data_IF_267972559417
#
_entry.id   IF_267972559417
#
_cell.length_a   1.000
_cell.length_b   1.000
_cell.length_c   1.000
_cell.angle_alpha   90.00
_cell.angle_beta   90.00
_cell.angle_gamma   90.00
#
_symmetry.space_group_name_H-M   'P 1'
#
loop_
_entity.id
_entity.type
_entity.pdbx_description
1 polymer ?
#
# COMPACT_ATOMS: atom_id res chain seq x y z
N UNK A 1 -7.39 10.84 14.42
CA UNK A 1 -6.12 11.32 15.41
C UNK A 1 -5.89 12.75 14.55
N UNK A 2 -6.06 13.80 15.13
CA UNK A 2 -5.92 15.52 15.01
C UNK A 2 -3.98 15.16 15.07
N UNK A 3 -3.59 15.23 14.60
CA UNK A 3 -1.84 14.83 14.74
C UNK A 3 -1.98 16.55 14.69
N UNK A 4 -1.52 17.08 15.90
CA UNK A 4 -0.91 18.35 16.87
C UNK A 4 0.52 18.34 16.27
N UNK A 5 1.39 18.82 16.10
CA UNK A 5 2.44 18.62 15.58
C UNK A 5 3.21 18.17 16.78
N UNK A 6 3.33 18.05 17.66
CA UNK A 6 4.03 17.66 18.97
C UNK A 6 3.49 15.78 19.01
N UNK A 7 2.41 15.45 18.29
CA UNK A 7 1.92 14.02 18.22
C UNK A 7 2.47 13.52 16.89
N UNK A 8 2.42 13.86 15.97
CA UNK A 8 3.46 13.43 14.80
C UNK A 8 4.96 13.51 14.97
N UNK A 9 5.73 14.25 15.69
CA UNK A 9 6.60 14.02 15.86
C UNK A 9 7.26 13.03 17.19
N UNK A 10 6.05 12.67 18.13
CA UNK A 10 6.29 11.19 19.17
C UNK A 10 6.57 10.03 18.03
N UNK A 11 5.28 9.42 16.94
CA UNK A 11 5.71 9.15 15.86
C UNK A 11 6.44 8.76 15.57
N UNK A 12 7.17 10.15 14.95
CA UNK A 12 8.62 9.80 13.77
C UNK A 12 9.64 9.43 14.89
N UNK A 13 9.34 9.97 16.27
CA UNK A 13 10.62 9.56 16.93
C UNK A 13 10.77 7.89 17.12
N UNK A 14 9.43 7.57 17.79
CA UNK A 14 9.34 5.68 17.88
C UNK A 14 9.70 5.12 16.58
N UNK A 15 9.88 5.67 15.58
CA UNK A 15 10.03 5.04 14.49
C UNK A 15 11.22 5.24 13.97
N UNK A 16 11.69 5.91 14.13
CA UNK A 16 13.18 6.24 14.18
C UNK A 16 14.19 5.39 15.37
N UNK A 17 13.38 5.58 16.05
CA UNK A 17 14.48 4.56 17.32
C UNK A 17 13.82 2.96 17.26
N UNK A 18 12.87 2.66 16.45
CA UNK A 18 12.55 0.89 16.16
C UNK A 18 13.61 0.42 15.36
N UNK A 19 14.32 -0.38 15.75
CA UNK A 19 15.53 -1.78 15.43
C UNK A 19 14.86 -1.77 14.18
N UNK A 20 14.65 -1.02 13.00
CA UNK A 20 14.22 -1.41 11.72
C UNK A 20 14.89 -1.14 10.57
N UNK A 21 15.07 -2.12 9.55
CA UNK A 21 15.52 -1.01 7.93
C UNK A 21 14.72 -0.10 7.54
N UNK A 22 13.32 -0.54 7.82
CA UNK A 22 12.68 -0.10 6.81
C UNK A 22 11.31 0.84 7.46
N UNK A 23 10.50 1.78 7.21
CA UNK A 23 9.62 2.08 7.46
C UNK A 23 8.23 2.84 6.49
N UNK A 24 6.87 2.12 7.12
CA UNK A 24 6.35 2.77 6.34
C UNK A 24 5.27 3.66 6.78
N UNK A 25 4.92 4.67 6.34
CA UNK A 25 3.95 6.07 6.40
C UNK A 25 2.73 6.36 5.60
N UNK A 26 1.77 6.49 6.61
CA UNK A 26 0.25 6.51 5.59
C UNK A 26 0.18 7.80 5.55
N UNK A 27 -0.29 8.86 4.61
CA UNK A 27 -0.49 9.71 4.07
C UNK A 27 -1.30 10.19 3.71
N UNK A 28 -2.61 11.04 3.38
CA UNK A 28 -3.70 11.34 2.66
C UNK A 28 -3.32 12.03 1.12
N UNK A 29 -3.76 11.20 0.27
CA UNK A 29 -3.06 11.41 -1.37
C UNK A 29 -4.91 12.10 -2.01
N UNK A 30 -5.89 12.39 -1.01
CA UNK A 30 -7.16 12.77 -1.41
C UNK A 30 -7.61 14.48 -0.31
N UNK A 31 -7.44 15.48 -1.68
CA UNK A 31 -7.66 16.78 -1.10
C UNK A 31 -9.02 16.75 -0.23
N UNK A 32 -10.15 16.37 -0.71
CA UNK A 32 -11.11 15.64 0.99
C UNK A 32 -10.74 15.40 1.53
N UNK A 33 -10.03 14.61 2.15
CA UNK A 33 -9.22 13.37 3.41
C UNK A 33 -8.35 14.79 4.03
N UNK A 34 -7.87 15.43 3.03
CA UNK A 34 -6.77 16.54 3.86
C UNK A 34 -7.56 17.70 4.66
N UNK A 35 -8.81 18.25 4.08
CA UNK A 35 -9.40 19.49 3.95
C UNK A 35 -10.36 18.77 6.03
N UNK A 36 -11.41 17.64 5.63
CA UNK A 36 -12.48 17.12 6.71
C UNK A 36 -10.84 16.16 7.46
N UNK A 37 -10.24 15.36 7.66
CA UNK A 37 -9.87 14.40 8.34
C UNK A 37 -8.43 15.02 8.70
N UNK A 38 -8.24 16.21 8.11
CA UNK A 38 -6.44 16.88 8.86
C UNK A 38 -6.57 18.18 8.95
N UNK A 39 -7.70 18.86 8.66
CA UNK A 39 -8.41 20.52 9.14
C UNK A 39 -7.03 21.34 8.34
N UNK A 40 -5.82 20.72 7.81
CA UNK A 40 -5.11 21.86 7.00
C UNK A 40 -5.22 21.80 5.43
N UNK A 41 -4.36 22.33 5.36
CA UNK A 41 -4.09 23.44 4.04
C UNK A 41 -3.57 21.82 3.06
N UNK A 42 -3.78 21.87 1.46
CA UNK A 42 -3.51 20.89 0.70
C UNK A 42 -1.78 21.23 0.50
N UNK A 43 -1.25 22.58 0.35
CA UNK A 43 0.24 22.35 0.61
C UNK A 43 0.55 22.31 1.79
N UNK A 44 0.52 22.30 2.96
CA UNK A 44 0.93 21.90 4.35
C UNK A 44 1.08 20.43 4.36
N UNK A 45 -0.09 19.77 3.92
CA UNK A 45 -0.16 18.21 3.77
C UNK A 45 1.37 17.69 2.73
N UNK A 46 1.42 18.43 1.29
CA UNK A 46 2.53 18.25 0.73
C UNK A 46 3.61 18.11 1.38
N UNK A 47 3.97 19.53 1.94
CA UNK A 47 5.29 19.73 3.05
C UNK A 47 5.37 18.69 4.02
N UNK A 48 3.88 18.30 4.43
CA UNK A 48 4.28 17.28 6.08
C UNK A 48 5.06 15.84 5.17
N UNK A 49 4.42 15.63 3.99
CA UNK A 49 4.89 14.33 2.92
C UNK A 49 6.17 14.38 2.67
N UNK A 50 6.75 15.56 2.34
CA UNK A 50 7.91 15.85 1.58
C UNK A 50 9.33 15.93 2.86
N UNK A 51 8.89 16.38 4.25
CA UNK A 51 9.63 16.78 5.40
C UNK A 51 9.80 15.08 5.86
N UNK A 52 8.57 14.14 5.85
CA UNK A 52 8.63 13.18 6.98
C UNK A 52 9.65 12.23 6.09
N UNK A 53 9.43 11.84 4.52
CA UNK A 53 9.74 11.22 3.16
C UNK A 53 11.88 11.12 3.85
N UNK A 54 11.69 12.85 3.64
CA UNK A 54 13.41 13.29 3.53
C UNK A 54 14.08 12.83 4.97
N UNK A 55 13.56 12.73 5.83
CA UNK A 55 13.42 12.43 7.68
C UNK A 55 13.98 11.32 7.68
N UNK A 56 13.21 10.06 6.98
CA UNK A 56 13.70 9.03 7.38
C UNK A 56 14.24 8.40 6.06
N UNK A 57 14.66 9.30 4.88
CA UNK A 57 15.82 8.69 3.98
C UNK A 57 17.08 9.14 4.59
N UNK A 58 17.08 10.40 4.86
CA UNK A 58 17.92 10.89 5.66
C UNK A 58 19.00 10.05 6.72
N UNK A 59 17.98 9.17 7.29
CA UNK A 59 18.26 8.55 8.52
C UNK A 59 18.67 6.76 8.16
N UNK A 60 18.78 6.74 7.04
CA UNK A 60 19.18 5.39 6.12
C UNK A 60 18.02 4.09 5.79
N UNK A 61 17.12 5.21 6.49
CA UNK A 61 15.76 3.84 6.60
C UNK A 61 15.32 3.57 5.27
N UNK A 62 15.27 2.55 4.77
CA UNK A 62 14.11 2.14 3.65
C UNK A 62 12.23 2.81 3.84
N UNK A 63 12.35 4.13 3.08
CA UNK A 63 11.25 4.55 3.37
C UNK A 63 9.92 4.30 2.20
N UNK A 64 8.26 3.65 2.49
CA UNK A 64 7.50 3.72 1.81
C UNK A 64 6.75 4.46 2.54
N UNK A 65 5.88 5.24 1.09
CA UNK A 65 4.79 6.04 1.37
C UNK A 65 3.96 5.09 1.16
N UNK A 66 2.64 5.15 2.30
CA UNK A 66 1.37 4.46 1.88
C UNK A 66 0.31 5.84 1.13
N UNK A 67 0.28 6.08 0.03
CA UNK A 67 -1.00 6.87 -0.35
C UNK A 67 -2.29 6.59 -0.01
N UNK A 68 -2.91 7.01 0.92
CA UNK A 68 -4.55 6.55 1.24
C UNK A 68 -5.28 7.02 0.41
N UNK A 69 -6.48 6.41 0.00
CA UNK A 69 -7.15 6.87 -0.75
C UNK A 69 -6.87 7.10 -2.26
N UNK A 70 -5.90 6.67 -2.82
CA UNK A 70 -5.06 7.10 -3.74
C UNK A 70 -5.57 7.15 -5.01
N UNK A 71 -6.81 6.12 -5.17
CA UNK A 71 -7.41 5.67 -6.57
C UNK A 71 -8.97 6.57 -6.28
N UNK A 72 -9.67 7.07 -5.61
CA UNK A 72 -10.60 8.29 -4.84
C UNK A 72 -9.84 9.74 -5.62
N UNK A 73 -8.57 9.64 -4.43
CA UNK A 73 -8.36 11.35 -4.50
C UNK A 73 -8.23 11.51 -6.05
N UNK A 74 -7.07 10.78 -6.99
CA UNK A 74 -7.23 10.42 -8.61
C UNK A 74 -7.81 10.81 -9.09
N UNK A 75 -9.13 10.23 -9.00
CA UNK A 75 -10.65 10.02 -9.52
C UNK A 75 -11.30 12.05 -9.18
N UNK A 76 -11.11 12.06 -8.17
CA UNK A 76 -11.60 13.62 -8.07
C UNK A 76 -10.28 14.34 -8.55
N UNK A 77 -9.51 14.31 -8.18
CA UNK A 77 -8.52 15.61 -8.70
C UNK A 77 -7.03 14.85 -8.69
N UNK A 78 -6.85 14.51 -10.09
CA UNK A 78 -5.69 13.91 -10.46
C UNK A 78 -4.13 14.52 -10.14
N UNK A 79 -4.48 15.56 -10.45
CA UNK A 79 -3.35 17.14 -10.05
C UNK A 79 -2.49 16.85 -8.64
N UNK A 80 -3.00 16.71 -7.64
CA UNK A 80 -3.35 16.84 -6.14
C UNK A 80 -2.61 15.37 -5.98
N UNK A 81 -3.31 14.11 -6.31
CA UNK A 81 -2.94 12.68 -5.97
C UNK A 81 -1.51 12.73 -6.40
N UNK A 82 -1.08 13.48 -7.68
CA UNK A 82 0.19 12.95 -8.63
C UNK A 82 0.97 13.89 -7.60
N UNK A 83 0.61 15.19 -6.73
CA UNK A 83 1.38 15.38 -6.43
C UNK A 83 2.09 14.98 -5.21
N UNK A 84 0.83 14.96 -4.60
CA UNK A 84 1.41 13.99 -3.31
C UNK A 84 2.64 12.64 -3.34
N UNK A 85 1.95 12.16 -4.29
CA UNK A 85 2.86 10.83 -3.99
C UNK A 85 4.84 11.67 -4.52
N UNK A 86 4.49 12.15 -5.72
CA UNK A 86 5.46 12.93 -6.15
C UNK A 86 6.46 13.38 -4.83
N UNK A 87 5.83 14.55 -4.07
CA UNK A 87 6.26 14.83 -2.99
C UNK A 87 7.49 13.71 -1.74
N UNK A 88 6.60 12.66 -1.85
CA UNK A 88 6.87 11.26 -1.34
C UNK A 88 8.50 10.60 -2.28
N UNK A 89 8.37 10.66 -3.03
CA UNK A 89 9.16 10.15 -4.46
C UNK A 89 10.22 11.54 -4.48
N UNK A 90 10.60 12.31 -4.88
CA UNK A 90 11.45 13.10 -4.81
C UNK A 90 12.29 13.56 -4.09
N UNK A 91 12.01 13.13 -2.61
CA UNK A 91 12.43 12.84 -1.25
C UNK A 91 13.43 11.54 -1.19
N UNK A 92 13.17 10.38 -2.29
CA UNK A 92 13.86 9.25 -2.32
C UNK A 92 12.81 8.25 -1.17
N UNK A 93 11.69 8.41 -1.23
CA UNK A 93 11.03 7.17 -0.43
C UNK A 93 11.64 6.10 -1.96
N UNK A 94 11.14 4.64 -1.45
CA UNK A 94 12.00 3.91 -1.96
C UNK A 94 10.65 3.21 -2.41
N UNK A 95 9.56 2.78 -2.23
CA UNK A 95 8.38 2.49 -2.38
C UNK A 95 7.09 4.00 -2.36
N UNK A 96 6.66 3.87 -3.25
CA UNK A 96 5.00 5.36 -3.27
C UNK A 96 4.50 3.55 -3.54
N UNK A 97 3.22 3.33 -2.34
CA UNK A 97 2.25 2.69 -2.48
C UNK A 97 0.71 3.38 -2.56
N UNK A 98 0.03 2.72 -3.89
CA UNK A 98 -1.32 3.14 -4.75
C UNK A 98 -1.98 2.85 -3.33
N UNK A 99 -3.48 3.04 -2.41
CA UNK A 99 -3.91 2.50 -1.88
C UNK A 99 -5.48 2.23 -2.29
N UNK A 100 -6.12 1.59 -2.63
CA UNK A 100 -7.38 1.87 -2.99
C UNK A 100 -7.97 1.44 -1.60
N UNK A 101 -8.29 2.27 -0.59
CA UNK A 101 -8.51 2.01 0.30
C UNK A 101 -10.36 2.11 1.00
N UNK A 102 -10.85 2.26 -0.42
CA UNK A 102 -12.49 1.82 -0.21
C UNK A 102 -12.60 0.39 -0.89
N UNK A 103 -11.51 0.32 -1.66
CA UNK A 103 -11.66 -1.02 -2.27
C UNK A 103 -12.79 -1.34 -3.58
N UNK A 104 -12.89 0.01 -3.91
CA UNK A 104 -14.32 0.32 -4.82
C UNK A 104 -13.63 0.15 -6.64
N UNK A 105 -12.64 0.61 -6.51
CA UNK A 105 -11.75 0.23 -7.76
C UNK A 105 -11.67 -0.94 -8.98
N UNK A 106 -12.06 -0.88 -10.10
CA UNK A 106 -12.14 -1.93 -11.11
C UNK A 106 -10.72 -2.01 -11.26
N UNK A 107 -10.23 -3.55 -11.86
CA UNK A 107 -9.40 -3.48 -12.75
C UNK A 107 -8.64 -2.75 -13.81
N UNK A 108 -9.67 -2.07 -15.02
CA UNK A 108 -9.23 -1.37 -15.70
C UNK A 108 -8.71 -0.19 -15.28
N UNK A 109 -9.89 0.29 -14.14
CA UNK A 109 -9.64 2.02 -13.84
C UNK A 109 -7.96 2.09 -13.12
N UNK A 110 -7.63 0.53 -12.62
CA UNK A 110 -6.06 0.33 -12.18
C UNK A 110 -5.37 0.41 -12.72
N UNK A 111 -5.83 -0.06 -13.81
CA UNK A 111 -4.77 -0.24 -15.22
C UNK A 111 -4.29 0.92 -15.92
N UNK A 112 -5.44 2.03 -16.14
CA UNK A 112 -5.47 3.04 -16.55
C UNK A 112 -4.73 3.88 -15.86
N UNK A 113 -5.15 4.07 -14.25
CA UNK A 113 -4.47 5.53 -13.56
C UNK A 113 -2.68 4.87 -13.20
N UNK A 114 -2.42 3.85 -12.70
CA UNK A 114 -0.92 2.88 -12.73
C UNK A 114 -0.48 3.55 -14.31
N UNK A 115 -1.13 3.91 -15.42
CA UNK A 115 -0.40 4.17 -16.49
C UNK A 115 0.06 5.36 -16.69
N UNK A 116 -1.00 5.82 -16.14
CA UNK A 116 -0.38 8.16 -15.56
C UNK A 116 0.41 7.79 -14.42
N UNK A 117 0.23 7.08 -13.39
CA UNK A 117 1.69 7.55 -12.46
C UNK A 117 2.72 6.88 -12.70
N UNK A 118 3.07 5.85 -13.99
CA UNK A 118 3.71 5.47 -14.11
C UNK A 118 4.81 6.99 -14.72
N UNK A 119 4.31 7.41 -15.31
CA UNK A 119 4.78 8.83 -16.29
C UNK A 119 5.43 9.68 -15.45
N UNK A 120 5.50 9.06 -13.49
CA UNK A 120 5.85 10.51 -12.64
C UNK A 120 6.27 9.82 -12.03
N UNK A 121 6.29 8.49 -11.61
CA UNK A 121 7.07 7.60 -10.14
C UNK A 121 7.35 6.27 -11.23
N UNK A 122 8.63 6.28 -11.36
CA UNK A 122 8.62 4.74 -12.24
C UNK A 122 8.32 3.45 -11.41
N UNK A 123 7.60 2.51 -12.40
CA UNK A 123 7.13 1.23 -11.74
C UNK A 123 7.84 0.48 -10.64
N UNK A 124 9.01 0.38 -11.03
CA UNK A 124 10.15 -0.05 -10.07
C UNK A 124 10.03 0.16 -8.57
N UNK A 125 9.35 1.58 -8.56
CA UNK A 125 8.78 1.90 -7.30
C UNK A 125 7.42 2.30 -6.97
N UNK A 126 6.75 1.55 -7.72
CA UNK A 126 5.24 1.53 -7.26
C UNK A 126 4.86 0.09 -6.48
N UNK A 127 4.00 0.58 -5.68
CA UNK A 127 3.56 -0.81 -4.73
C UNK A 127 1.98 -0.72 -4.98
N UNK A 128 1.14 -1.43 -4.81
CA UNK A 128 -0.66 -1.48 -4.67
C UNK A 128 -0.93 -1.99 -3.54
N UNK A 129 -1.82 -1.19 -2.55
CA UNK A 129 -2.29 -1.61 -1.24
C UNK A 129 -3.87 -1.66 -1.58
N UNK A 130 -4.73 -2.86 -2.16
CA UNK A 130 -6.34 -2.95 -2.10
C UNK A 130 -6.73 -3.74 -1.22
N UNK A 131 -7.97 -3.11 -0.71
CA UNK A 131 -8.93 -3.92 0.26
C UNK A 131 -10.09 -4.29 -0.97
N UNK A 132 -10.71 -5.50 -0.33
CA UNK A 132 -11.65 -6.04 -0.92
C UNK A 132 -12.92 -6.12 -1.18
N UNK A 133 -13.38 -5.02 -0.60
CA UNK A 133 -14.93 -4.31 -0.37
C UNK A 133 -15.56 -4.55 -1.94
N UNK A 134 -15.38 -4.62 -3.17
CA UNK A 134 -16.03 -4.92 -3.83
C UNK A 134 -15.42 -6.48 -4.95
N UNK A 135 -14.99 -7.64 -3.70
CA UNK A 135 -14.22 -8.35 -4.44
C UNK A 135 -12.87 -8.35 -5.24
N UNK A 136 -12.38 -7.21 -5.78
CA UNK A 136 -11.58 -7.11 -6.90
C UNK A 136 -9.92 -7.01 -6.33
N UNK A 137 -9.76 -7.56 -5.05
CA UNK A 137 -8.43 -6.65 -4.29
C UNK A 137 -7.11 -7.31 -5.06
N UNK A 138 -7.43 -8.96 -5.36
CA UNK A 138 -6.43 -9.62 -6.28
C UNK A 138 -6.24 -9.69 -7.51
N UNK A 139 -7.44 -9.02 -8.12
CA UNK A 139 -7.76 -8.60 -9.79
C UNK A 139 -7.00 -7.38 -9.72
N UNK A 140 -6.88 -6.22 -8.91
CA UNK A 140 -6.63 -5.15 -9.07
C UNK A 140 -5.18 -5.03 -8.48
N UNK A 141 -4.23 -5.94 -7.67
CA UNK A 141 -3.35 -6.35 -7.73
C UNK A 141 -2.24 -7.03 -9.17
N UNK A 142 -3.21 -7.51 -9.45
CA UNK A 142 -2.73 -8.14 -10.72
C UNK A 142 -2.15 -7.47 -11.83
N UNK A 143 -4.07 -6.44 -11.75
CA UNK A 143 -3.71 -5.95 -12.85
C UNK A 143 -2.37 -4.09 -13.07
N UNK A 144 -2.14 -3.97 -11.80
CA UNK A 144 -1.43 -3.05 -11.43
C UNK A 144 0.00 -3.65 -11.23
N UNK A 145 0.25 -5.34 -11.52
CA UNK A 145 1.47 -5.42 -11.86
C UNK A 145 2.11 -5.49 -13.13
N UNK A 146 0.71 -5.88 -13.91
CA UNK A 146 0.76 -6.11 -15.62
C UNK A 146 0.96 -4.14 -16.03
N UNK A 147 0.49 -3.17 -15.46
CA UNK A 147 0.56 -2.14 -15.10
C UNK A 147 2.15 -1.36 -15.16
N UNK A 148 3.15 -2.11 -14.50
CA UNK A 148 4.62 -1.88 -13.76
C UNK A 148 4.61 -1.82 -12.41
N UNK A 149 3.95 -1.97 -12.00
CA UNK A 149 3.70 -1.98 -10.29
C UNK A 149 5.06 -3.40 -9.83
N UNK A 150 5.54 -2.98 -8.95
CA UNK A 150 6.16 -4.05 -8.01
C UNK A 150 6.25 -4.02 -7.00
N UNK A 151 5.79 -3.61 -6.27
CA UNK A 151 5.44 -4.27 -4.84
C UNK A 151 3.68 -4.41 -4.35
N UNK A 152 3.61 -5.66 -4.19
CA UNK A 152 2.25 -5.66 -3.70
C UNK A 152 1.92 -5.68 -2.12
N UNK A 153 1.10 -4.97 -1.55
CA UNK A 153 0.58 -5.57 -0.11
C UNK A 153 -0.14 -5.58 0.17
N UNK A 154 -0.30 -7.11 1.05
CA UNK A 154 -1.88 -8.36 0.82
C UNK A 154 -1.31 -8.87 2.21
N UNK A 155 -2.38 -9.85 2.30
CA UNK A 155 -2.04 -10.59 3.47
C UNK A 155 -3.11 -12.31 3.85
N UNK A 156 -2.17 -12.83 4.44
CA UNK A 156 -2.44 -14.67 4.27
C UNK A 156 -3.92 -14.40 4.67
N UNK A 157 -4.55 -15.39 3.49
CA UNK A 157 -6.06 -15.23 3.27
C UNK A 157 -6.85 -14.41 3.09
N UNK A 158 -6.28 -13.30 2.84
CA UNK A 158 -7.14 -11.69 2.74
C UNK A 158 -7.46 -11.20 4.07
N UNK A 159 -7.07 -11.61 5.34
CA UNK A 159 -7.59 -10.53 6.71
C UNK A 159 -7.61 -8.97 5.87
N UNK A 160 -8.73 -8.70 7.14
CA UNK A 160 -7.81 -7.32 7.23
C UNK A 160 -9.29 -6.44 7.48
N UNK A 161 -9.02 -4.97 7.19
CA UNK A 161 -10.57 -4.33 7.57
C UNK A 161 -11.23 -4.58 6.70
N UNK A 162 -13.12 -4.80 6.93
CA UNK A 162 -14.36 -4.73 6.57
C UNK A 162 -14.24 -6.29 5.49
N UNK A 163 -13.94 -6.45 4.89
CA UNK A 163 -13.68 -7.28 3.12
C UNK A 163 -12.43 -7.90 3.49
N UNK A 164 -11.76 -7.08 3.65
CA UNK A 164 -10.25 -7.72 3.95
C UNK A 164 -9.23 -6.88 2.98
N UNK A 165 -7.92 -7.52 2.88
CA UNK A 165 -7.48 -7.15 1.65
C UNK A 165 -7.09 -8.14 0.60
N UNK A 166 -6.03 -7.56 -0.20
CA UNK A 166 -5.81 -8.64 -1.06
C UNK A 166 -4.96 -10.18 -0.76
N UNK A 167 -5.52 -11.08 -1.28
CA UNK A 167 -5.47 -12.76 -0.25
C UNK A 167 -3.72 -12.74 -1.04
N UNK A 168 -2.98 -12.98 -0.33
CA UNK A 168 -1.76 -13.60 -0.54
C UNK A 168 -1.56 -15.28 -1.36
N UNK A 169 -2.77 -15.99 -0.68
CA UNK A 169 -2.56 -17.27 -1.16
C UNK A 169 -3.61 -17.50 -2.44
N UNK A 170 -3.84 -16.51 -2.68
CA UNK A 170 -4.25 -16.22 -4.58
C UNK A 170 -2.80 -15.59 -5.45
N UNK A 171 -2.80 -14.61 -4.54
CA UNK A 171 -1.71 -13.82 -5.33
C UNK A 171 -0.33 -14.60 -5.59
N UNK A 172 0.36 -15.37 -4.34
CA UNK A 172 1.66 -16.14 -5.13
C UNK A 172 1.76 -17.40 -5.86
N UNK A 173 0.53 -18.40 -5.79
CA UNK A 173 0.58 -19.21 -6.57
C UNK A 173 0.06 -18.71 -8.13
N UNK A 174 -0.83 -17.21 -8.26
CA UNK A 174 -0.73 -17.07 -9.61
C UNK A 174 0.69 -16.60 -10.58
N UNK A 175 1.34 -16.12 -9.53
CA UNK A 175 2.75 -16.04 -10.06
C UNK A 175 4.10 -17.07 -10.71
N UNK A 176 3.44 -18.10 -9.90
CA UNK A 176 4.01 -19.83 -10.04
C UNK A 176 3.41 -20.04 -11.17
N UNK A 177 2.04 -20.19 -11.66
CA UNK A 177 1.54 -20.80 -12.32
C UNK A 177 0.67 -20.95 -13.42
N UNK A 178 0.62 -19.19 -13.35
CA UNK A 178 -0.22 -18.89 -14.71
C UNK A 178 1.37 -18.29 -15.49
N UNK A 179 0.91 -18.70 -16.78
CA UNK A 179 2.21 -18.38 -17.88
C UNK A 179 2.36 -16.75 -18.19
N UNK A 180 1.18 -15.79 -17.80
CA UNK A 180 1.44 -14.68 -18.35
C UNK A 180 1.97 -13.51 -16.89
N UNK A 181 1.88 -14.77 -15.79
CA UNK A 181 3.07 -14.01 -14.80
C UNK A 181 4.34 -14.89 -14.63
N UNK A 182 4.48 -15.99 -14.79
CA UNK A 182 5.58 -16.49 -14.26
C UNK A 182 6.66 -16.93 -15.64
N UNK A 183 6.19 -16.08 -16.82
CA UNK A 183 7.25 -15.87 -17.72
C UNK A 183 7.62 -14.50 -17.62
N UNK A 184 7.03 -13.59 -16.96
CA UNK A 184 7.32 -12.06 -17.09
C UNK A 184 7.86 -11.99 -15.55
N UNK A 185 7.77 -12.45 -14.96
CA UNK A 185 7.85 -12.18 -13.02
C UNK A 185 8.64 -12.83 -12.37
N UNK A 186 9.67 -12.57 -11.65
CA UNK A 186 10.10 -13.08 -10.04
C UNK A 186 9.51 -12.70 -9.35
N UNK A 187 9.47 -13.35 -8.23
CA UNK A 187 9.29 -12.88 -6.66
C UNK A 187 10.23 -13.66 -5.94
N UNK A 188 10.63 -13.19 -4.53
CA UNK A 188 11.51 -13.26 -3.55
C UNK A 188 10.87 -14.67 -3.13
N UNK A 189 9.56 -15.52 -3.28
CA UNK A 189 9.33 -16.47 -2.56
C UNK A 189 10.28 -17.48 -3.48
N UNK A 190 11.01 -18.64 -3.05
CA UNK A 190 11.18 -19.44 -3.81
C UNK A 190 10.03 -20.66 -4.43
N UNK A 191 10.13 -20.99 -5.33
CA UNK A 191 9.19 -22.14 -5.43
C UNK A 191 9.22 -23.23 -4.37
N UNK A 192 10.15 -24.06 -4.38
CA UNK A 192 9.79 -24.73 -3.41
C UNK A 192 8.88 -24.76 -1.70
N UNK A 193 8.82 -23.34 -1.53
CA UNK A 193 7.99 -23.02 -0.72
C UNK A 193 6.46 -23.31 -1.05
N UNK A 194 5.78 -23.04 -1.92
CA UNK A 194 4.68 -23.25 -2.60
C UNK A 194 4.18 -24.17 -1.76
N UNK A 195 4.96 -25.61 -1.52
CA UNK A 195 3.95 -26.38 -0.47
C UNK A 195 3.27 -26.19 0.77
N UNK A 196 4.30 -25.10 1.16
CA UNK A 196 3.82 -24.68 2.77
C UNK A 196 2.77 -23.79 2.70
N UNK A 197 2.18 -23.30 1.87
CA UNK A 197 0.79 -22.19 1.39
C UNK A 197 -0.20 -22.78 2.29
N UNK A 198 -0.35 -24.29 1.80
CA UNK A 198 -1.83 -24.45 2.93
C UNK A 198 -1.22 -24.62 4.37
N UNK A 199 -0.54 -24.88 4.93
CA UNK A 199 0.00 -24.84 6.08
C UNK A 199 -0.17 -23.56 6.77
N UNK A 200 0.73 -22.78 5.86
CA UNK A 200 0.84 -20.86 6.81
C UNK A 200 -0.31 -20.74 6.64
N UNK A 201 -1.60 -21.11 5.76
CA UNK A 201 -3.03 -20.60 5.40
C UNK A 201 -3.82 -20.71 6.83
N UNK A 202 -3.56 -22.36 6.73
CA UNK A 202 -4.48 -22.79 7.99
C UNK A 202 -3.82 -22.41 9.66
N UNK A 203 -2.68 -22.47 9.81
CA UNK A 203 -1.78 -21.69 10.85
C UNK A 203 -2.75 -20.25 11.38
N UNK A 204 -2.73 -19.47 10.06
CA UNK A 204 -3.68 -17.95 10.34
C UNK A 204 -4.47 -18.36 10.65
N UNK A 205 -5.44 -19.19 10.30
CA UNK A 205 -7.30 -19.09 10.30
C UNK A 205 -7.12 -19.71 11.85
N UNK A 206 -6.44 -20.83 12.03
CA UNK A 206 -6.27 -21.17 13.79
C UNK A 206 -6.28 -20.14 14.78
N UNK A 207 -5.00 -19.23 14.17
CA UNK A 207 -5.30 -18.04 15.46
C UNK A 207 -6.01 -17.58 15.23
N UNK A 208 -6.60 -16.96 14.24
CA UNK A 208 -7.93 -16.20 14.49
C UNK A 208 -9.65 -16.38 14.74
N UNK A 209 -9.82 -17.76 14.95
CA UNK A 209 -10.35 -19.00 15.09
C UNK A 209 -10.85 -18.79 16.72
N UNK A 210 -9.47 -18.76 17.43
CA UNK A 210 -8.93 -19.04 18.94
C UNK A 210 -9.03 -17.98 20.13
N UNK A 211 -9.31 -16.59 19.03
CA UNK A 211 -9.74 -15.72 19.73
C UNK A 211 -11.03 -15.92 20.58
N UNK A 212 -11.37 -15.66 21.89
CA UNK A 212 -12.16 -16.14 23.04
C UNK A 212 -13.08 -15.19 22.48
N UNK A 213 -14.29 -16.02 22.40
CA UNK A 213 -15.30 -15.97 22.06
C UNK A 213 -15.89 -15.27 23.42
N UNK A 214 -16.01 -13.94 23.87
CA UNK A 214 -16.30 -13.30 24.95
C UNK A 214 -17.99 -14.63 25.20
N UNK A 215 -17.74 -15.04 26.19
CA UNK A 215 -18.85 -16.34 26.66
C UNK A 215 -19.60 -14.83 27.44
N UNK A 216 -20.78 -14.50 26.73
CA UNK A 216 -22.16 -13.65 27.33
C UNK A 216 -22.77 -13.83 28.32
#
# INVERSE_FOLDING_TARGET
LHCSSAASDVYKRQLMNSNTSAVCLVGKSWDFHVDVALGITNDENLDNISESAKHFVKAKKEFMFDAEHFFDGYKANPKYALSCIKAAYDQGARWIVLCDTNGGTLPHEVTQIVSEVSKVVPGKNLGIHAHNDSGNAVANSLAAVLSGVRQIQGTINGLGERCGNANLMSLIPTFFLKKDFSSQFEISIKSENIKNLTECSRSVSYTHLTLPTSNG
#
